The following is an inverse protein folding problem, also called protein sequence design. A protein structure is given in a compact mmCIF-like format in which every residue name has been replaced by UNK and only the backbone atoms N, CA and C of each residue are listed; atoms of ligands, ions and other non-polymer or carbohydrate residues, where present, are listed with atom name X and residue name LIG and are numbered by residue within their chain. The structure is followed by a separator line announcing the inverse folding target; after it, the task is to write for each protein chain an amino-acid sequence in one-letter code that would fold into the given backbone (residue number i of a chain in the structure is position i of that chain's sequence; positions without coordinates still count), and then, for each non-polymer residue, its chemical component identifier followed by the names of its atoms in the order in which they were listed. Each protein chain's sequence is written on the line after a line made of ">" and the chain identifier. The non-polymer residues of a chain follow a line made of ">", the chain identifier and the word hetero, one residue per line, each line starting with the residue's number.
data_IF_400233719709
#
_entry.id   IF_400233719709
#
_cell.length_a   1.000
_cell.length_b   1.000
_cell.length_c   1.000
_cell.angle_alpha   90.00
_cell.angle_beta   90.00
_cell.angle_gamma   90.00
#
_symmetry.space_group_name_H-M   'P 1'
#
loop_
_entity.id
_entity.type
_entity.pdbx_description
1 polymer ?
#
# COMPACT_ATOMS: atom_id res chain seq x y z
N UNK A 1 11.50 -29.34 8.10
CA UNK A 1 12.47 -28.53 7.64
C UNK A 1 13.80 -27.66 8.16
N UNK A 2 13.38 -27.84 9.56
CA UNK A 2 14.07 -27.04 10.56
C UNK A 2 14.96 -28.15 10.78
N UNK A 3 14.82 -29.43 11.27
CA UNK A 3 15.44 -30.51 10.74
C UNK A 3 16.78 -30.86 10.34
N UNK A 4 16.44 -30.04 8.95
CA UNK A 4 17.44 -30.39 7.77
C UNK A 4 18.31 -28.60 7.66
N UNK A 5 17.80 -27.45 8.14
CA UNK A 5 17.87 -26.07 8.16
C UNK A 5 17.33 -25.41 9.81
N UNK A 6 18.47 -24.70 10.57
CA UNK A 6 17.39 -24.70 11.75
C UNK A 6 17.20 -23.02 11.65
N UNK A 7 17.64 -22.80 10.63
CA UNK A 7 17.73 -21.39 10.22
C UNK A 7 16.30 -20.74 9.30
N UNK A 8 15.45 -21.82 9.24
CA UNK A 8 14.05 -22.06 7.75
C UNK A 8 13.11 -21.26 8.79
N UNK A 9 12.79 -20.12 8.72
CA UNK A 9 11.11 -19.47 8.73
C UNK A 9 10.28 -20.08 8.44
N UNK A 10 8.83 -20.34 9.00
CA UNK A 10 8.05 -21.11 8.30
C UNK A 10 6.53 -20.27 8.58
N UNK A 11 5.64 -19.81 7.51
CA UNK A 11 4.41 -19.42 7.59
C UNK A 11 3.72 -20.32 7.10
N UNK A 12 2.77 -20.28 8.49
CA UNK A 12 1.30 -20.74 8.29
C UNK A 12 0.21 -19.98 7.97
N UNK A 13 -0.70 -21.08 7.19
CA UNK A 13 -2.57 -20.28 6.49
C UNK A 13 -3.01 -20.43 7.87
N UNK A 14 -3.71 -18.47 8.30
CA UNK A 14 -4.24 -18.70 9.23
C UNK A 14 -5.35 -17.45 8.79
N UNK A 15 -5.76 -17.40 7.59
CA UNK A 15 -6.57 -17.14 7.22
C UNK A 15 -7.98 -17.04 7.44
N UNK A 16 -8.85 -15.65 7.34
CA UNK A 16 -10.34 -16.29 7.67
C UNK A 16 -11.34 -17.16 7.04
N UNK A 17 -12.18 -18.26 7.24
CA UNK A 17 -12.88 -18.41 6.26
C UNK A 17 -13.65 -17.94 5.56
N UNK A 18 -13.91 -18.03 3.96
CA UNK A 18 -14.72 -17.49 3.61
C UNK A 18 -16.52 -17.14 3.69
N UNK A 19 -17.13 -18.65 4.33
CA UNK A 19 -18.36 -18.75 4.75
C UNK A 19 -18.71 -18.71 6.06
N UNK A 20 -17.89 -18.09 6.88
CA UNK A 20 -18.15 -18.55 8.45
C UNK A 20 -17.10 -17.04 9.23
N UNK A 21 -17.28 -17.14 10.39
CA UNK A 21 -16.11 -16.38 11.05
C UNK A 21 -15.07 -16.84 11.59
N UNK A 22 -14.60 -18.08 11.21
CA UNK A 22 -13.73 -18.28 11.96
C UNK A 22 -12.58 -18.21 11.15
N UNK A 23 -11.39 -18.14 12.72
CA UNK A 23 -10.19 -17.78 12.20
C UNK A 23 -9.33 -19.22 11.96
N UNK A 24 -8.29 -19.61 11.01
CA UNK A 24 -7.92 -20.39 11.31
C UNK A 24 -6.69 -20.65 11.82
N UNK A 25 -6.44 -19.10 12.13
CA UNK A 25 -5.19 -18.46 12.98
C UNK A 25 -5.26 -19.26 14.39
N UNK A 26 -6.56 -19.11 14.42
CA UNK A 26 -6.45 -19.79 16.44
C UNK A 26 -6.04 -21.37 16.05
N UNK A 27 -6.71 -22.11 15.47
CA UNK A 27 -6.48 -23.40 15.30
C UNK A 27 -5.08 -23.54 15.20
N UNK A 28 -4.48 -23.17 13.75
CA UNK A 28 -2.73 -22.76 13.91
C UNK A 28 -2.01 -22.96 14.99
N UNK A 29 -2.13 -21.50 15.75
CA UNK A 29 -1.51 -20.89 16.70
C UNK A 29 -1.86 -22.01 17.74
N UNK A 30 -2.59 -22.92 18.22
CA UNK A 30 -3.26 -23.85 19.23
C UNK A 30 -2.20 -24.88 19.39
N UNK A 31 -2.32 -25.62 17.71
CA UNK A 31 -1.53 -26.77 17.84
C UNK A 31 0.14 -26.98 17.11
N UNK A 32 0.49 -25.65 16.21
CA UNK A 32 1.67 -25.62 16.16
C UNK A 32 2.85 -24.38 17.24
N UNK A 33 2.24 -23.70 17.70
CA UNK A 33 2.81 -22.99 18.94
C UNK A 33 4.47 -22.36 17.95
N UNK A 34 5.50 -22.43 18.84
CA UNK A 34 6.57 -21.98 18.03
C UNK A 34 6.94 -22.71 16.78
N UNK A 35 6.52 -23.42 16.06
CA UNK A 35 6.87 -24.06 14.71
C UNK A 35 6.41 -23.01 13.78
N UNK A 36 5.52 -22.30 13.48
CA UNK A 36 5.20 -20.95 12.56
C UNK A 36 5.66 -20.11 13.54
N UNK A 37 6.75 -19.47 12.45
CA UNK A 37 7.23 -17.94 12.25
C UNK A 37 6.13 -16.76 12.40
N UNK A 38 5.25 -17.12 11.31
CA UNK A 38 4.51 -16.29 10.70
C UNK A 38 3.27 -16.81 10.25
N UNK A 39 2.12 -16.09 10.26
CA UNK A 39 0.63 -15.84 9.61
C UNK A 39 0.40 -15.72 8.81
N UNK A 40 0.32 -16.45 7.63
CA UNK A 40 0.03 -16.00 6.32
C UNK A 40 -1.55 -15.59 6.50
N UNK A 41 -1.93 -14.53 5.69
CA UNK A 41 -3.28 -13.82 5.80
C UNK A 41 -3.41 -13.40 4.10
N UNK A 42 -4.54 -13.49 3.88
CA UNK A 42 -5.24 -13.42 2.36
C UNK A 42 -6.02 -11.71 2.27
N UNK A 43 -5.01 -11.12 1.94
CA UNK A 43 -5.89 -9.44 2.16
C UNK A 43 -6.78 -9.21 0.50
N UNK A 44 -6.60 -9.69 -0.39
CA UNK A 44 -7.52 -10.06 -1.59
C UNK A 44 -8.59 -10.38 -1.15
N UNK A 45 -9.38 -10.45 -2.22
CA UNK A 45 -11.27 -11.10 -2.13
C UNK A 45 -12.43 -9.41 -0.95
N UNK A 46 -11.43 -8.60 -1.05
CA UNK A 46 -12.18 -7.59 -0.77
C UNK A 46 -13.15 -7.12 -1.94
N UNK A 47 -14.52 -6.79 -1.76
CA UNK A 47 -15.42 -6.94 -2.72
C UNK A 47 -16.40 -5.76 -2.66
N UNK A 48 -17.10 -4.85 -3.77
CA UNK A 48 -17.82 -4.18 -3.27
C UNK A 48 -19.04 -4.69 -2.58
N UNK A 49 -20.30 -3.76 -1.49
CA UNK A 49 -20.58 -4.10 -1.13
C UNK A 49 -21.85 -3.95 -2.07
N UNK A 50 -22.17 -3.29 -3.04
CA UNK A 50 -22.90 -2.68 -4.09
C UNK A 50 -23.13 -3.73 -5.09
N UNK A 51 -24.08 -4.72 -5.28
CA UNK A 51 -24.11 -5.60 -6.58
C UNK A 51 -23.59 -4.75 -7.86
N UNK A 52 -24.39 -3.39 -8.21
CA UNK A 52 -24.01 -2.42 -9.02
C UNK A 52 -23.00 -1.81 -8.66
N UNK A 53 -22.12 -2.03 -8.60
CA UNK A 53 -21.05 -1.28 -8.22
C UNK A 53 -20.82 -0.78 -9.32
N UNK A 54 -19.81 0.52 -9.56
CA UNK A 54 -19.18 1.20 -10.70
C UNK A 54 -17.50 0.52 -10.85
N UNK A 55 -17.00 -0.33 -9.86
CA UNK A 55 -15.87 -0.83 -10.17
C UNK A 55 -16.00 -2.19 -11.16
N UNK A 56 -17.17 -2.67 -11.60
CA UNK A 56 -17.02 -3.49 -12.67
C UNK A 56 -16.60 -3.39 -14.23
N UNK A 57 -15.85 -3.43 -14.70
CA UNK A 57 -15.44 -3.83 -15.67
C UNK A 57 -14.69 -2.08 -16.17
N UNK A 58 -16.00 -1.48 -16.67
CA UNK A 58 -15.39 -0.32 -17.72
C UNK A 58 -16.34 0.87 -17.24
N UNK A 59 -17.69 0.59 -16.29
CA UNK A 59 -18.40 1.34 -15.29
C UNK A 59 -17.60 2.79 -15.16
N UNK A 60 -16.83 2.58 -14.16
CA UNK A 60 -15.83 3.40 -13.26
C UNK A 60 -15.58 4.45 -13.99
N UNK A 61 -14.99 4.58 -15.42
CA UNK A 61 -15.02 5.72 -16.27
C UNK A 61 -15.94 6.51 -16.25
N UNK A 62 -17.47 6.33 -16.39
CA UNK A 62 -18.55 7.34 -15.83
C UNK A 62 -18.47 8.37 -15.13
N UNK A 63 -17.63 7.87 -13.83
CA UNK A 63 -17.32 8.83 -12.34
C UNK A 63 -16.53 8.19 -11.28
N UNK A 64 -15.30 8.97 -11.45
CA UNK A 64 -13.84 8.85 -11.16
C UNK A 64 -14.02 9.23 -9.40
N UNK A 65 -15.33 10.17 -9.19
CA UNK A 65 -15.30 10.04 -7.77
C UNK A 65 -16.00 9.25 -6.83
N UNK A 66 -16.81 8.46 -7.90
CA UNK A 66 -17.85 7.42 -7.34
C UNK A 66 -16.96 6.17 -7.20
N UNK A 67 -16.50 6.03 -8.50
CA UNK A 67 -15.16 4.95 -8.05
C UNK A 67 -14.10 5.44 -7.01
N UNK A 68 -13.74 6.70 -6.77
CA UNK A 68 -12.93 6.39 -5.45
C UNK A 68 -13.59 6.08 -4.07
N UNK A 69 -14.97 6.58 -4.22
CA UNK A 69 -15.92 6.30 -2.89
C UNK A 69 -15.49 5.17 -2.83
N UNK A 70 -15.77 3.85 -3.77
CA UNK A 70 -15.68 2.30 -3.79
C UNK A 70 -14.18 2.13 -3.41
N UNK A 71 -13.85 2.51 -4.19
CA UNK A 71 -12.32 1.85 -3.72
C UNK A 71 -11.61 2.27 -1.97
N UNK A 72 -12.31 3.69 -1.47
CA UNK A 72 -12.67 3.68 0.01
C UNK A 72 -13.00 2.82 0.77
N UNK A 73 -13.92 2.18 0.20
CA UNK A 73 -14.96 1.36 0.82
C UNK A 73 -14.19 0.26 1.14
N UNK A 74 -13.59 -0.02 0.09
CA UNK A 74 -12.54 -1.36 -0.21
C UNK A 74 -11.88 -1.77 1.03
N UNK A 75 -10.68 -0.15 1.05
CA UNK A 75 -9.97 0.00 1.78
C UNK A 75 -10.23 -0.49 3.06
N UNK A 76 -11.42 0.21 3.75
CA UNK A 76 -12.04 -0.38 5.14
C UNK A 76 -12.20 -1.34 5.21
N UNK A 77 -12.51 -2.21 4.65
CA UNK A 77 -12.38 -3.52 4.56
C UNK A 77 -11.16 -4.12 4.69
N UNK A 78 -10.07 -4.15 3.87
CA UNK A 78 -8.89 -4.34 4.60
C UNK A 78 -8.28 -3.89 5.56
N UNK A 79 -8.28 -3.11 6.22
CA UNK A 79 -8.15 -2.04 7.41
C UNK A 79 -9.26 -2.68 8.49
N UNK A 80 -10.36 -2.96 8.64
CA UNK A 80 -11.14 -3.87 9.81
C UNK A 80 -10.64 -5.23 9.51
N UNK A 81 -10.44 -6.12 8.02
CA UNK A 81 -10.43 -7.50 8.35
C UNK A 81 -8.22 -7.18 9.17
N UNK A 82 -7.44 -6.45 8.78
CA UNK A 82 -6.10 -6.67 9.43
C UNK A 82 -6.44 -6.31 11.27
N UNK A 83 -7.23 -5.84 11.50
CA UNK A 83 -7.62 -5.28 12.66
C UNK A 83 -7.96 -6.54 13.51
N UNK A 84 -9.27 -7.35 13.03
CA UNK A 84 -9.80 -8.41 13.52
C UNK A 84 -8.67 -9.44 13.35
N UNK A 85 -8.17 -9.58 12.46
CA UNK A 85 -6.44 -11.33 12.32
C UNK A 85 -6.06 -10.27 14.02
N UNK A 86 -5.18 -8.97 13.57
CA UNK A 86 -4.59 -8.53 14.92
C UNK A 86 -5.18 -8.81 16.25
N UNK A 87 -6.22 -8.86 16.49
CA UNK A 87 -6.76 -9.23 17.59
C UNK A 87 -7.06 -10.87 17.89
N UNK A 88 -7.36 -11.63 16.87
CA UNK A 88 -7.74 -12.53 17.37
C UNK A 88 -6.29 -13.18 17.28
N UNK A 89 -5.12 -12.54 16.70
CA UNK A 89 -3.55 -13.59 16.62
C UNK A 89 -3.10 -13.26 17.76
N UNK A 90 -3.19 -12.01 18.66
CA UNK A 90 -2.34 -11.54 19.78
C UNK A 90 -3.10 -11.40 20.87
N UNK A 91 -4.58 -12.13 21.04
CA UNK A 91 -5.08 -12.81 22.10
C UNK A 91 -4.72 -14.32 22.33
N UNK A 92 -3.82 -14.72 21.36
CA UNK A 92 -2.76 -16.10 21.49
C UNK A 92 -1.98 -16.03 21.60
N UNK A 93 -1.35 -15.61 20.72
CA UNK A 93 0.24 -14.59 21.09
C UNK A 93 0.56 -13.80 20.84
N UNK A 94 0.70 -12.42 21.43
CA UNK A 94 1.01 -11.27 21.77
C UNK A 94 2.09 -11.28 20.75
N UNK A 95 3.05 -11.71 20.51
CA UNK A 95 4.64 -11.65 19.92
C UNK A 95 3.96 -12.50 18.30
N UNK A 96 3.07 -12.66 18.15
CA UNK A 96 3.18 -13.30 16.65
C UNK A 96 3.08 -12.21 15.69
N UNK A 97 3.20 -11.89 14.73
CA UNK A 97 3.33 -11.36 13.52
C UNK A 97 3.34 -11.96 12.39
N UNK A 98 2.29 -11.31 11.24
CA UNK A 98 1.28 -12.07 9.99
C UNK A 98 2.76 -11.57 8.49
N UNK A 99 2.40 -12.37 7.48
CA UNK A 99 2.72 -12.06 6.62
C UNK A 99 1.45 -12.27 5.73
N UNK A 100 1.39 -11.06 4.93
CA UNK A 100 0.26 -10.38 3.98
C UNK A 100 0.64 -11.50 2.47
N UNK A 101 0.25 -12.98 2.47
CA UNK A 101 1.02 -13.41 1.38
C UNK A 101 0.00 -12.90 0.08
N UNK A 102 -0.92 -12.42 0.10
CA UNK A 102 -1.72 -12.23 -1.24
C UNK A 102 -2.76 -11.05 -0.95
N UNK A 103 -2.50 -9.40 -1.42
CA UNK A 103 -3.08 -8.37 -0.78
C UNK A 103 -3.60 -7.50 -2.16
N UNK A 104 -3.52 -8.21 -3.40
CA UNK A 104 -3.93 -7.52 -4.75
C UNK A 104 -5.21 -7.09 -4.70
N UNK A 105 -5.74 -5.96 -5.43
CA UNK A 105 -7.15 -5.45 -5.28
C UNK A 105 -7.66 -6.08 -6.77
N UNK A 106 -8.68 -7.12 -6.14
CA UNK A 106 -9.19 -7.95 -6.65
C UNK A 106 -10.72 -7.41 -7.11
N UNK A 107 -10.70 -6.85 -8.65
CA UNK A 107 -12.21 -6.26 -9.30
C UNK A 107 -12.57 -7.15 -10.30
N UNK A 108 -13.93 -7.29 -10.85
CA UNK A 108 -14.20 -7.88 -11.98
C UNK A 108 -13.95 -6.83 -13.11
N UNK A 109 -14.17 -7.72 -14.36
CA UNK A 109 -13.54 -8.93 -14.73
C UNK A 109 -12.54 -9.54 -13.81
N UNK A 110 -12.34 -10.44 -13.12
CA UNK A 110 -11.38 -11.43 -12.04
C UNK A 110 -10.52 -10.99 -12.73
N UNK A 111 -9.42 -10.42 -11.74
CA UNK A 111 -8.08 -9.62 -11.95
C UNK A 111 -7.66 -9.36 -13.44
N UNK A 112 -8.60 -8.42 -13.85
CA UNK A 112 -8.66 -7.96 -15.44
C UNK A 112 -9.35 -6.89 -15.98
N UNK A 113 -9.83 -6.06 -14.58
CA UNK A 113 -10.27 -4.63 -14.70
C UNK A 113 -9.29 -3.76 -15.16
N UNK A 114 -9.92 -2.66 -15.62
CA UNK A 114 -9.15 -1.58 -16.45
C UNK A 114 -8.55 -0.46 -15.60
N UNK A 115 -9.42 -0.35 -14.81
CA UNK A 115 -8.84 0.45 -13.35
C UNK A 115 -7.75 0.53 -12.47
N UNK A 116 -7.07 -0.89 -12.67
CA UNK A 116 -5.60 -1.26 -12.13
C UNK A 116 -4.57 -0.69 -13.39
N UNK A 117 -4.94 -0.48 -14.29
CA UNK A 117 -3.65 0.74 -15.01
C UNK A 117 -3.78 2.10 -15.28
N UNK A 118 -4.53 2.22 -14.11
CA UNK A 118 -4.79 3.46 -13.88
C UNK A 118 -4.25 4.42 -12.68
N UNK A 119 -4.40 5.76 -12.59
CA UNK A 119 -3.61 6.10 -11.67
C UNK A 119 -4.33 5.80 -10.22
N UNK A 120 -5.55 6.10 -10.08
CA UNK A 120 -6.54 6.13 -9.27
C UNK A 120 -6.48 4.68 -8.65
N UNK A 121 -6.18 3.79 -9.04
CA UNK A 121 -5.78 2.27 -7.96
C UNK A 121 -4.30 2.88 -7.67
N UNK A 122 -3.76 3.38 -8.40
CA UNK A 122 -2.46 3.46 -7.46
C UNK A 122 -2.80 4.23 -6.26
N UNK A 123 -2.88 4.93 -6.12
CA UNK A 123 -3.73 6.03 -5.10
C UNK A 123 -3.97 5.22 -3.52
N UNK A 124 -5.35 3.56 -4.32
CA UNK A 124 -5.93 2.95 -3.33
C UNK A 124 -4.58 1.84 -2.69
N UNK A 125 -3.20 1.69 -3.65
CA UNK A 125 -2.30 0.63 -3.15
C UNK A 125 -1.38 1.50 -2.23
N UNK A 126 -1.13 2.62 -2.66
CA UNK A 126 -0.73 3.79 -1.76
C UNK A 126 -1.11 3.81 -0.32
N UNK A 127 -2.68 3.95 0.13
CA UNK A 127 -3.14 3.64 1.13
C UNK A 127 -2.59 2.87 1.73
N UNK A 128 -2.99 1.20 1.16
CA UNK A 128 -2.69 0.30 1.63
C UNK A 128 -1.61 0.18 2.08
N UNK A 129 -0.39 0.81 1.65
CA UNK A 129 1.02 0.13 1.78
C UNK A 129 0.78 1.17 3.23
N UNK A 130 0.64 2.40 3.40
CA UNK A 130 0.56 2.99 4.71
C UNK A 130 -0.17 2.65 6.19
N UNK A 131 -1.08 1.98 5.16
CA UNK A 131 -1.97 0.81 6.50
C UNK A 131 -0.92 -0.16 6.86
N UNK A 132 -0.43 -1.10 5.84
CA UNK A 132 0.76 -1.99 6.41
C UNK A 132 1.94 -1.31 7.05
N UNK A 133 2.45 0.00 7.03
CA UNK A 133 3.60 0.46 7.66
C UNK A 133 2.78 1.09 8.76
N UNK A 134 1.70 1.74 9.06
CA UNK A 134 1.37 2.20 10.50
C UNK A 134 1.03 0.84 11.29
N UNK A 135 1.08 -0.38 11.07
CA UNK A 135 1.20 -1.74 11.51
C UNK A 135 2.70 -2.53 11.20
N UNK A 136 3.66 -1.97 11.00
CA UNK A 136 4.74 -2.99 11.15
C UNK A 136 5.15 -3.68 12.12
N UNK A 137 4.62 -3.13 13.10
CA UNK A 137 4.91 -3.99 14.47
C UNK A 137 4.24 -5.31 14.28
N UNK A 138 3.30 -5.52 13.36
CA UNK A 138 2.37 -7.16 13.51
C UNK A 138 2.42 -7.79 12.18
N UNK A 139 2.81 -6.32 10.74
CA UNK A 139 3.21 -6.76 9.30
C UNK A 139 4.14 -6.70 9.62
N UNK A 140 4.85 -8.27 9.16
CA UNK A 140 6.27 -8.75 8.63
C UNK A 140 6.60 -8.61 7.21
N UNK A 141 6.04 -9.01 6.37
CA UNK A 141 5.52 -9.55 4.76
C UNK A 141 4.33 -8.91 4.92
N UNK A 142 4.25 -8.20 3.31
CA UNK A 142 3.13 -7.69 2.47
C UNK A 142 3.35 -7.68 1.49
N UNK A 143 2.30 -8.41 0.52
CA UNK A 143 2.29 -8.16 -1.19
C UNK A 143 1.37 -7.75 -1.12
N UNK A 144 1.12 -6.90 -2.47
CA UNK A 144 0.19 -5.67 -3.24
C UNK A 144 -0.29 -6.40 -4.12
N UNK A 145 0.42 -7.08 -5.09
CA UNK A 145 0.15 -7.46 -6.27
C UNK A 145 0.89 -8.88 -6.53
N UNK A 146 0.51 -9.75 -7.88
CA UNK A 146 1.21 -10.92 -8.15
C UNK A 146 2.33 -10.15 -8.95
N UNK A 147 3.43 -10.81 -8.91
CA UNK A 147 4.80 -10.32 -9.00
C UNK A 147 4.90 -10.14 -10.92
N UNK A 148 4.27 -10.94 -11.67
CA UNK A 148 4.79 -10.56 -13.01
C UNK A 148 3.67 -11.70 -14.24
N UNK A 149 3.00 -10.81 -15.30
CA UNK A 149 2.30 -11.72 -16.63
C UNK A 149 1.84 -10.99 -17.19
N UNK A 150 1.50 -11.95 -18.19
CA UNK A 150 0.64 -11.23 -19.59
C UNK A 150 -0.73 -10.15 -19.78
N UNK A 151 -2.05 -11.12 -18.46
CA UNK A 151 -3.04 -10.50 -18.68
C UNK A 151 -3.70 -10.00 -17.58
N UNK A 152 -3.42 -10.27 -16.37
CA UNK A 152 -3.93 -10.07 -15.26
C UNK A 152 -3.50 -8.76 -14.49
N UNK A 153 -4.14 -7.99 -14.68
CA UNK A 153 -4.14 -6.88 -14.33
C UNK A 153 -3.80 -6.16 -12.51
N UNK A 154 -3.93 -7.41 -12.33
CA UNK A 154 -2.94 -7.48 -10.73
C UNK A 154 -1.72 -7.77 -10.07
N UNK A 155 -1.02 -8.25 -11.72
CA UNK A 155 1.03 -8.22 -11.81
C UNK A 155 1.02 -6.92 -10.99
N UNK A 156 2.34 -6.79 -10.59
CA UNK A 156 3.11 -5.38 -10.46
C UNK A 156 3.77 -5.24 -11.90
N UNK A 157 4.17 -6.55 -13.07
CA UNK A 157 4.86 -6.31 -14.05
C UNK A 157 3.78 -6.70 -15.40
N UNK A 158 3.97 -5.95 -16.14
CA UNK A 158 3.60 -6.44 -17.48
C UNK A 158 4.09 -7.38 -18.29
N UNK A 159 4.48 -8.31 -18.34
CA UNK A 159 5.35 -8.54 -19.36
C UNK A 159 5.38 -8.27 -21.17
N UNK A 160 4.14 -7.92 -21.42
CA UNK A 160 3.60 -7.94 -23.29
C UNK A 160 3.73 -8.72 -24.05
N UNK A 161 3.48 -8.54 -25.01
CA UNK A 161 3.25 -9.52 -26.26
C UNK A 161 4.59 -9.46 -26.48
N UNK A 162 5.22 -10.61 -27.41
CA UNK A 162 6.63 -10.41 -28.21
C UNK A 162 7.21 -9.23 -28.67
N UNK A 163 7.87 -8.17 -28.30
CA UNK A 163 8.38 -7.14 -29.12
C UNK A 163 7.94 -6.01 -28.00
N UNK A 164 7.14 -6.31 -27.27
CA UNK A 164 6.82 -5.28 -26.28
C UNK A 164 8.06 -5.45 -25.20
N UNK A 165 8.41 -3.90 -24.59
CA UNK A 165 8.99 -3.85 -23.26
C UNK A 165 8.21 -4.45 -21.82
N UNK A 166 8.62 -4.84 -21.07
CA UNK A 166 7.80 -5.17 -20.04
C UNK A 166 8.11 -3.79 -19.56
N UNK A 167 6.67 -3.67 -18.79
CA UNK A 167 6.34 -2.15 -17.96
C UNK A 167 5.81 -2.21 -16.34
N UNK A 168 5.74 -1.71 -15.29
CA UNK A 168 5.05 -1.71 -14.28
C UNK A 168 3.43 -1.61 -14.69
N UNK A 169 2.78 -1.89 -13.59
CA UNK A 169 1.50 -1.86 -13.39
C UNK A 169 1.39 -0.62 -11.94
N UNK A 170 0.32 0.44 -12.13
CA UNK A 170 0.08 1.64 -10.60
C UNK A 170 1.08 0.66 -9.93
N UNK A 171 0.60 0.02 -9.29
CA UNK A 171 1.03 -0.96 -7.58
C UNK A 171 2.92 -1.11 -7.84
N UNK A 172 3.16 -1.20 -8.67
CA UNK A 172 4.33 -1.76 -9.27
C UNK A 172 4.96 -0.14 -8.90
N UNK A 173 4.83 0.88 -9.66
CA UNK A 173 5.44 2.11 -9.56
C UNK A 173 5.16 2.45 -8.11
N UNK A 174 4.09 2.69 -7.49
CA UNK A 174 3.84 2.70 -6.52
C UNK A 174 4.67 2.08 -5.01
N UNK A 175 4.88 0.87 -4.97
CA UNK A 175 5.66 -0.20 -4.27
C UNK A 175 7.40 0.02 -4.62
N UNK A 176 7.58 0.06 -6.13
CA UNK A 176 8.91 0.90 -6.24
C UNK A 176 9.19 2.27 -5.88
N UNK A 177 8.48 3.07 -5.49
CA UNK A 177 9.11 4.41 -4.77
C UNK A 177 9.14 4.02 -3.26
N UNK A 178 8.07 3.48 -2.32
CA UNK A 178 7.88 3.13 -1.46
C UNK A 178 9.64 1.90 -0.59
N UNK A 179 9.97 1.10 -1.88
CA UNK A 179 10.94 0.51 -1.65
C UNK A 179 11.90 1.49 -1.77
N UNK A 180 12.40 2.19 -2.68
CA UNK A 180 13.50 3.30 -2.75
C UNK A 180 14.00 4.04 -1.45
N UNK A 181 12.51 4.67 -0.92
CA UNK A 181 12.40 5.67 0.45
C UNK A 181 11.84 5.26 1.03
N UNK A 182 12.15 4.10 2.01
CA UNK A 182 11.80 3.80 3.09
C UNK A 182 12.83 3.26 4.23
N UNK A 183 12.80 3.60 5.61
CA UNK A 183 13.88 3.33 6.74
C UNK A 183 13.34 1.73 7.14
N UNK A 184 14.23 1.50 8.21
CA UNK A 184 14.19 -0.15 9.08
C UNK A 184 13.13 0.04 9.92
N UNK A 185 13.15 1.61 10.66
CA UNK A 185 12.66 1.57 12.10
C UNK A 185 11.35 2.85 11.46
N UNK A 186 10.33 1.85 12.17
CA UNK A 186 8.79 2.94 11.94
C UNK A 186 8.62 4.04 13.18
N UNK A 187 8.16 5.22 12.59
CA UNK A 187 8.42 6.66 12.96
C UNK A 187 6.84 7.12 13.45
N UNK A 188 6.76 7.17 15.06
CA UNK A 188 5.03 7.86 14.90
C UNK A 188 5.17 9.26 14.33
N UNK A 189 3.86 9.28 13.64
CA UNK A 189 3.03 10.49 13.34
C UNK A 189 2.09 10.97 13.62
N UNK A 190 2.03 12.39 13.79
CA UNK A 190 0.65 12.75 14.21
C UNK A 190 0.36 13.72 12.53
N UNK A 191 -1.02 13.22 12.90
CA UNK A 191 -1.42 14.29 11.35
C UNK A 191 -2.84 14.85 12.25
N UNK A 192 -2.93 16.31 12.05
CA UNK A 192 -4.71 17.42 12.51
C UNK A 192 -5.10 17.75 10.89
N UNK A 193 -6.41 17.19 10.99
CA UNK A 193 -7.10 17.50 10.10
C UNK A 193 -7.12 17.57 8.89
N UNK A 194 -6.51 16.69 8.10
CA UNK A 194 -6.08 16.20 6.28
C UNK A 194 -6.76 15.22 5.95
N UNK A 195 -6.58 16.04 4.54
CA UNK A 195 -6.73 14.68 3.54
C UNK A 195 -5.59 13.72 3.42
N UNK A 196 -4.56 14.05 4.39
CA UNK A 196 -2.97 13.65 3.77
C UNK A 196 -3.12 11.84 4.76
N UNK A 197 -3.02 10.84 4.34
CA UNK A 197 -2.77 9.41 4.95
C UNK A 197 -0.97 9.41 4.62
N UNK A 198 -0.43 9.73 6.12
CA UNK A 198 0.81 9.78 6.59
C UNK A 198 1.55 8.66 7.25
N UNK A 199 2.67 8.13 6.59
CA UNK A 199 3.64 7.10 7.80
C UNK A 199 5.10 7.97 7.56
N UNK A 200 5.56 7.61 8.55
CA UNK A 200 7.25 7.38 8.66
C UNK A 200 7.95 6.61 8.94
N UNK A 201 9.20 6.41 8.70
CA UNK A 201 10.04 5.44 8.74
C UNK A 201 11.17 6.29 8.86
N UNK A 202 12.29 5.72 9.88
CA UNK A 202 13.96 6.33 9.42
C UNK A 202 15.17 5.23 9.13
N UNK A 203 15.83 5.56 8.73
CA UNK A 203 17.12 4.78 8.24
C UNK A 203 18.19 5.56 9.03
N UNK A 204 19.40 5.44 9.87
CA UNK A 204 20.65 6.62 10.22
C UNK A 204 19.59 7.96 10.69
N UNK A 205 20.21 8.79 9.78
CA UNK A 205 20.10 10.36 9.68
C UNK A 205 18.72 10.79 8.74
N UNK A 206 18.33 9.73 8.28
CA UNK A 206 16.93 10.06 7.36
C UNK A 206 15.96 9.53 8.00
N UNK A 207 14.69 10.62 7.81
CA UNK A 207 13.73 10.26 8.06
C UNK A 207 12.63 10.09 6.74
N UNK A 208 11.90 9.50 6.39
CA UNK A 208 11.30 9.02 5.04
C UNK A 208 9.86 9.14 5.30
N UNK A 209 9.08 9.78 4.81
CA UNK A 209 7.53 10.09 5.10
C UNK A 209 6.83 9.55 3.88
N UNK A 210 6.09 8.25 3.82
CA UNK A 210 5.09 8.19 2.65
C UNK A 210 3.44 8.95 2.74
N UNK A 211 3.47 9.62 1.75
CA UNK A 211 2.29 10.56 1.97
C UNK A 211 1.49 10.37 1.07
N UNK A 212 0.05 10.06 1.01
CA UNK A 212 -0.83 10.17 0.38
C UNK A 212 -2.04 11.02 0.45
N UNK A 213 -1.96 12.20 -0.81
CA UNK A 213 -3.11 13.39 -0.61
C UNK A 213 -4.48 12.70 -1.51
N UNK A 214 -5.50 12.18 -0.54
CA UNK A 214 -6.39 11.63 -1.27
C UNK A 214 -7.91 12.61 -1.37
N UNK A 215 -7.33 13.49 -1.37
CA UNK A 215 -8.24 14.44 -2.05
C UNK A 215 -7.97 14.76 -3.43
N UNK A 216 -8.86 14.82 -4.00
CA UNK A 216 -8.94 14.01 -5.62
C UNK A 216 -9.11 15.81 -6.39
N UNK A 217 -9.77 17.01 -5.86
CA UNK A 217 -9.79 18.03 -6.06
C UNK A 217 -8.44 19.11 -5.63
N UNK A 218 -8.19 19.16 -4.56
CA UNK A 218 -7.26 20.36 -4.15
C UNK A 218 -6.02 19.86 -3.62
N UNK A 219 -4.81 20.34 -3.79
CA UNK A 219 -3.58 20.19 -3.40
C UNK A 219 -3.84 20.66 -1.71
N UNK A 220 -2.93 20.10 -1.42
CA UNK A 220 -2.84 20.25 0.44
C UNK A 220 -1.29 20.57 0.77
N UNK A 221 -1.61 22.05 1.08
CA UNK A 221 -0.04 22.24 2.45
C UNK A 221 -0.24 22.05 3.41
N UNK A 222 0.78 21.70 3.75
CA UNK A 222 1.33 20.93 5.33
C UNK A 222 2.52 21.45 5.85
N UNK A 223 2.65 21.47 7.08
CA UNK A 223 3.51 22.08 7.83
C UNK A 223 4.02 20.62 8.46
N UNK A 224 5.54 20.63 8.03
CA UNK A 224 6.02 19.51 9.29
C UNK A 224 7.26 19.67 10.23
N UNK A 225 6.98 19.31 11.26
CA UNK A 225 8.15 19.61 12.51
C UNK A 225 8.31 18.33 12.87
N UNK A 226 9.63 17.95 13.26
CA UNK A 226 10.05 16.53 13.96
C UNK A 226 10.36 16.65 15.46
N UNK A 227 9.82 15.90 16.16
CA UNK A 227 9.89 16.48 17.53
C UNK A 227 11.58 16.25 18.15
N UNK A 228 12.00 17.31 18.73
CA UNK A 228 13.58 17.56 18.96
C UNK A 228 14.56 17.39 18.47
N UNK A 229 14.29 17.74 16.75
CA UNK A 229 15.25 17.41 15.90
C UNK A 229 14.81 18.43 14.93
N UNK A 230 15.87 19.31 14.69
CA UNK A 230 15.58 20.48 13.17
C UNK A 230 16.34 19.32 11.82
N UNK A 231 15.63 19.79 10.78
CA UNK A 231 15.34 19.46 9.20
C UNK A 231 16.81 20.19 8.80
N UNK A 232 17.43 19.09 8.46
CA UNK A 232 18.52 20.05 7.18
C UNK A 232 18.05 20.10 5.88
N UNK A 233 17.24 19.52 5.38
CA UNK A 233 16.91 19.42 4.33
C UNK A 233 16.16 18.35 3.95
N UNK A 234 15.22 18.59 2.78
CA UNK A 234 14.25 17.61 2.51
C UNK A 234 13.86 18.06 1.16
N UNK A 235 14.08 16.59 0.50
CA UNK A 235 13.47 16.22 -0.80
C UNK A 235 12.35 15.12 -1.24
N UNK A 236 11.46 16.14 -2.39
CA UNK A 236 10.02 15.57 -2.44
C UNK A 236 10.20 14.35 -3.56
N UNK A 237 10.12 12.94 -3.72
CA UNK A 237 10.07 12.39 -4.84
C UNK A 237 8.16 11.93 -5.30
N UNK A 238 7.84 12.30 -6.01
CA UNK A 238 6.15 12.47 -6.26
C UNK A 238 6.02 11.59 -7.37
N UNK A 239 5.31 10.99 -7.36
CA UNK A 239 4.26 10.56 -8.74
C UNK A 239 2.57 11.31 -8.37
N UNK A 240 2.37 12.43 -9.47
CA UNK A 240 1.36 13.54 -9.17
C UNK A 240 0.66 13.51 -11.02
N UNK A 241 0.14 12.69 -11.51
CA UNK A 241 0.03 12.67 -12.97
C UNK A 241 -1.71 13.64 -12.65
N UNK A 242 -1.76 14.81 -13.77
CA UNK A 242 -2.64 15.33 -13.96
C UNK A 242 -3.94 15.07 -13.83
N UNK A 243 -4.46 13.89 -13.99
CA UNK A 243 -5.73 13.09 -13.96
C UNK A 243 -6.16 11.90 -13.81
N UNK A 244 -6.94 11.28 -13.00
CA UNK A 244 -7.38 10.22 -12.13
C UNK A 244 -7.11 9.19 -13.10
N UNK A 245 -7.39 9.42 -14.33
CA UNK A 245 -7.81 8.18 -15.61
C UNK A 245 -6.78 8.29 -16.29
N UNK A 246 -5.48 8.79 -16.11
CA UNK A 246 -4.02 8.20 -16.69
C UNK A 246 -3.42 7.02 -16.32
N UNK A 247 -3.82 6.49 -17.40
CA UNK A 247 -3.35 5.11 -17.64
C UNK A 247 -2.11 4.87 -18.29
N UNK A 248 -0.87 3.67 -17.73
CA UNK A 248 -0.42 3.03 -18.29
C UNK A 248 -0.36 1.87 -19.28
N UNK A 249 0.58 2.10 -20.94
CA UNK A 249 0.46 0.78 -21.57
C UNK A 249 1.56 0.83 -21.81
N UNK A 250 2.09 -0.16 -23.41
CA UNK A 250 2.88 0.20 -23.90
C UNK A 250 3.77 0.89 -24.66
N UNK A 251 2.21 2.19 -24.90
CA UNK A 251 2.31 3.31 -25.64
C UNK A 251 2.51 4.57 -24.71
N UNK A 252 2.67 4.24 -23.30
CA UNK A 252 2.57 5.51 -21.92
C UNK A 252 3.44 5.12 -20.78
N UNK A 253 4.82 4.26 -21.08
CA UNK A 253 5.72 4.10 -20.45
C UNK A 253 5.96 4.61 -19.33
N UNK A 254 6.40 6.38 -19.08
CA UNK A 254 6.65 7.20 -18.45
C UNK A 254 5.45 8.15 -17.54
N UNK A 255 4.24 7.59 -17.73
CA UNK A 255 3.54 8.91 -17.31
C UNK A 255 2.84 8.72 -15.77
N UNK A 256 3.86 7.58 -14.88
CA UNK A 256 4.15 7.61 -13.64
C UNK A 256 5.21 7.74 -13.19
N UNK A 257 6.48 8.60 -14.21
CA UNK A 257 7.57 8.45 -13.79
C UNK A 257 7.69 9.29 -11.92
N UNK A 258 8.59 9.35 -11.28
CA UNK A 258 9.10 10.21 -10.56
C UNK A 258 9.41 10.89 -9.98
N UNK A 259 9.05 12.56 -10.14
CA UNK A 259 9.50 13.70 -9.98
C UNK A 259 10.15 14.06 -8.74
N UNK A 260 11.35 14.56 -8.72
CA UNK A 260 12.07 15.24 -7.39
C UNK A 260 12.00 16.63 -7.64
N UNK A 261 11.60 16.89 -6.78
CA UNK A 261 10.81 18.68 -6.15
C UNK A 261 11.87 18.50 -4.99
N UNK A 262 12.98 20.18 -5.04
CA UNK A 262 13.69 20.44 -3.83
C UNK A 262 12.37 21.03 -2.96
N UNK A 263 12.36 20.62 -1.25
CA UNK A 263 11.41 20.90 -0.68
C UNK A 263 11.83 22.19 0.34
N UNK A 264 11.58 23.45 1.18
CA UNK A 264 11.96 24.21 1.39
C UNK A 264 12.35 23.91 3.07
N UNK A 265 13.06 24.29 3.92
CA UNK A 265 13.27 24.20 4.89
C UNK A 265 13.80 25.31 5.71
N UNK A 266 12.75 25.43 6.30
CA UNK A 266 12.94 26.91 7.02
C UNK A 266 12.66 26.82 8.64
N UNK A 267 13.82 27.48 9.44
CA UNK A 267 13.64 27.71 10.73
C UNK A 267 13.25 26.09 11.18
N UNK A 268 13.51 25.00 10.92
CA UNK A 268 12.90 23.50 11.58
C UNK A 268 12.00 23.33 11.30
N UNK A 269 11.32 24.11 10.06
CA UNK A 269 10.03 23.62 9.88
C UNK A 269 9.99 23.17 8.52
N UNK A 270 9.55 22.10 7.92
CA UNK A 270 9.21 21.92 6.46
C UNK A 270 8.32 22.22 6.25
N UNK A 271 7.72 22.92 4.73
CA UNK A 271 6.54 23.40 4.14
C UNK A 271 6.51 22.88 3.29
N UNK A 272 5.33 21.66 2.68
CA UNK A 272 5.23 21.04 1.24
C UNK A 272 3.81 21.51 0.86
N UNK A 273 3.57 21.69 -0.12
CA UNK A 273 2.26 21.22 -0.91
C UNK A 273 1.67 20.18 -1.36
N UNK A 274 1.36 19.26 -0.77
CA UNK A 274 1.37 18.07 -1.71
C UNK A 274 0.10 17.98 -2.55
N UNK A 275 0.50 17.88 -3.88
CA UNK A 275 -0.51 17.73 -5.17
C UNK A 275 -1.64 17.04 -5.05
N UNK A 276 -2.98 17.26 -5.60
CA UNK A 276 -4.20 16.10 -5.61
C UNK A 276 -4.00 15.29 -5.62
N UNK A 277 -4.87 14.07 -5.20
CA UNK A 277 -4.31 12.69 -5.88
C UNK A 277 -3.43 12.07 -5.81
N UNK A 278 -2.31 12.56 -5.04
CA UNK A 278 -1.20 12.37 -5.50
C UNK A 278 0.00 11.06 -4.69
N UNK A 279 0.68 10.60 -4.77
CA UNK A 279 2.07 9.90 -3.89
C UNK A 279 2.97 10.13 -3.52
N UNK A 280 3.72 10.76 -2.51
CA UNK A 280 5.06 11.24 -2.47
C UNK A 280 5.34 10.52 -1.39
N UNK A 281 7.00 10.29 -1.65
CA UNK A 281 7.71 10.01 -0.67
C UNK A 281 8.99 10.68 -0.17
N UNK A 282 8.69 11.56 0.86
CA UNK A 282 9.53 12.79 1.53
C UNK A 282 10.89 12.36 2.56
N UNK A 283 11.98 12.41 1.80
CA UNK A 283 13.03 12.57 2.25
C UNK A 283 13.52 13.58 2.92
N UNK A 284 13.73 13.10 4.79
CA UNK A 284 14.26 14.64 5.21
C UNK A 284 15.57 13.98 6.10
N UNK A 285 16.61 15.22 6.04
CA UNK A 285 18.23 15.08 6.45
C UNK A 285 17.54 15.65 8.32
N UNK A 286 17.86 14.67 9.51
CA UNK A 286 17.33 14.99 10.40
C UNK A 286 19.05 15.99 11.06
#
# INVERSE_FOLDING_TARGET
>A
MRSADSSIQLIGWGDQERNSDKWWAEDLLRESGDLVDLVALHMMHQKPDNPNTVLRGREYRKDYHASWAELCTMYDKVDRKLTEARSVIQSIDASKRVAITEGHLSLQPHNKCEILREWISALYHARVLNLYERNADFVDIATLADFEGVSWLVNAVMLGSPRETPYLLPVGHVMRLFRKYGGDAAVNVTSEGSTLDVTASRRGQTLYLHVVNTDLQSATNAELSVTGITPSSALAHQIAPNDLSTAIDTTALNVFDVENCSVPVGNGTIVWCFPKASVTALEVQL
#
